data_IF_412671046663
#
_entry.id   IF_412671046663
#
_cell.length_a   1.000
_cell.length_b   1.000
_cell.length_c   1.000
_cell.angle_alpha   90.00
_cell.angle_beta   90.00
_cell.angle_gamma   90.00
#
_symmetry.space_group_name_H-M   'P 1'
#
loop_
_entity.id
_entity.type
_entity.pdbx_description
1 polymer ?
#
# COMPACT_ATOMS: atom_id res chain seq x y z
N UNK A 1 3.04 4.91 14.06
CA UNK A 1 3.26 4.13 12.71
C UNK A 1 4.78 4.36 12.85
N UNK A 2 5.48 3.07 11.88
CA UNK A 2 6.52 2.78 12.54
C UNK A 2 8.06 3.28 11.41
N UNK A 3 9.06 3.79 11.92
CA UNK A 3 9.47 4.75 10.76
C UNK A 3 10.83 3.12 10.31
N UNK A 4 10.58 3.00 8.96
CA UNK A 4 11.32 1.62 8.30
C UNK A 4 12.65 1.94 7.95
N UNK A 5 13.56 1.24 8.39
CA UNK A 5 14.98 0.99 7.84
C UNK A 5 15.46 0.18 6.30
N UNK A 6 16.53 0.72 6.03
CA UNK A 6 16.39 -0.38 4.56
C UNK A 6 16.01 -2.30 5.13
N UNK A 7 15.16 -2.81 4.25
CA UNK A 7 14.62 -4.02 4.16
C UNK A 7 13.19 -4.05 3.70
N UNK A 8 12.73 -5.17 3.99
CA UNK A 8 11.51 -5.49 3.61
C UNK A 8 10.56 -5.10 5.47
N UNK A 9 9.03 -4.84 4.83
CA UNK A 9 8.22 -4.35 5.96
C UNK A 9 7.10 -5.20 5.86
N UNK A 10 6.52 -6.05 6.63
CA UNK A 10 5.27 -6.76 6.44
C UNK A 10 4.33 -5.84 6.66
N UNK A 11 3.63 -4.91 6.32
CA UNK A 11 1.80 -4.45 6.86
C UNK A 11 0.92 -5.48 6.54
N UNK A 12 0.51 -5.96 7.63
CA UNK A 12 -0.72 -6.31 8.39
C UNK A 12 -1.46 -5.60 9.08
N UNK A 13 -3.00 -5.34 8.60
CA UNK A 13 -3.33 -4.18 9.16
C UNK A 13 -2.78 -3.15 10.27
N UNK A 14 -1.81 -2.76 9.41
CA UNK A 14 -0.63 -1.82 10.10
C UNK A 14 0.17 -1.15 8.71
N UNK A 15 1.14 0.24 9.58
CA UNK A 15 0.90 0.95 8.35
C UNK A 15 2.75 1.41 9.22
N UNK A 16 3.41 1.74 7.70
CA UNK A 16 4.50 2.30 7.91
C UNK A 16 4.98 3.55 7.46
N UNK A 17 6.14 4.60 7.75
CA UNK A 17 6.30 5.68 7.46
C UNK A 17 7.49 5.64 6.67
N UNK A 18 7.98 6.17 5.87
CA UNK A 18 8.92 6.51 4.98
C UNK A 18 9.64 7.97 5.05
N UNK A 19 10.63 8.15 5.93
CA UNK A 19 11.05 9.56 5.26
C UNK A 19 12.30 9.51 4.64
N UNK A 20 12.33 10.21 3.49
CA UNK A 20 12.59 10.76 2.27
C UNK A 20 14.04 11.46 3.04
N UNK A 21 14.89 11.89 1.74
CA UNK A 21 15.92 12.76 2.10
C UNK A 21 15.73 13.58 2.32
N UNK A 22 15.08 14.25 1.67
CA UNK A 22 14.78 15.78 1.75
C UNK A 22 13.66 16.30 2.74
N UNK A 23 13.36 14.97 4.11
CA UNK A 23 12.94 15.25 5.03
C UNK A 23 11.00 14.75 4.77
N UNK A 24 10.74 15.07 3.27
CA UNK A 24 9.50 14.59 3.25
C UNK A 24 8.88 12.93 4.28
N UNK A 25 7.37 12.78 4.66
CA UNK A 25 7.07 11.87 4.93
C UNK A 25 6.30 10.91 3.87
N UNK A 26 6.02 9.76 4.01
CA UNK A 26 5.28 9.09 3.11
C UNK A 26 4.32 8.06 3.82
N UNK A 27 3.42 7.55 4.10
CA UNK A 27 2.71 6.97 5.16
C UNK A 27 1.50 5.77 4.27
N UNK A 28 2.04 4.70 4.44
CA UNK A 28 1.63 3.98 4.07
C UNK A 28 0.72 2.67 5.08
N UNK A 29 -0.34 2.24 4.56
CA UNK A 29 -1.56 1.29 5.29
C UNK A 29 -1.47 -0.20 4.25
N UNK A 30 -1.04 -1.16 5.35
CA UNK A 30 -1.85 -2.68 4.53
C UNK A 30 -2.61 -3.19 4.88
N UNK A 31 -4.14 -3.42 4.10
CA UNK A 31 -5.08 -4.10 3.96
C UNK A 31 -5.19 -5.64 3.50
N UNK A 32 -4.60 -6.56 3.89
CA UNK A 32 -4.54 -7.70 3.27
C UNK A 32 -5.88 -8.92 3.04
N UNK A 33 -6.98 -8.10 3.79
CA UNK A 33 -8.38 -8.41 3.62
C UNK A 33 -9.24 -8.20 2.60
N UNK A 34 -10.12 -9.14 1.96
CA UNK A 34 -10.75 -8.95 0.82
C UNK A 34 -12.40 -9.31 0.87
N UNK A 35 -13.56 -8.97 0.60
CA UNK A 35 -14.39 -9.67 0.22
C UNK A 35 -14.19 -11.33 -0.19
N UNK A 36 -15.26 -12.00 0.83
CA UNK A 36 -15.13 -13.83 -0.04
C UNK A 36 -15.34 -14.03 -1.39
N UNK A 37 -14.55 -14.87 -1.38
CA UNK A 37 -14.49 -15.33 -2.84
C UNK A 37 -14.07 -16.96 -2.84
N UNK A 38 -12.89 -17.79 -2.28
CA UNK A 38 -13.15 -18.56 -2.06
C UNK A 38 -13.11 -18.99 -0.54
N UNK A 39 -12.60 -19.98 -0.15
CA UNK A 39 -12.32 -20.18 1.19
C UNK A 39 -10.31 -19.94 1.43
N UNK A 40 -10.53 -18.58 1.48
CA UNK A 40 -8.80 -18.24 1.47
C UNK A 40 -8.58 -17.70 3.02
N UNK A 41 -7.10 -17.64 3.19
CA UNK A 41 -7.33 -17.00 4.22
C UNK A 41 -7.48 -15.02 3.94
N UNK A 42 -7.55 -14.41 5.17
CA UNK A 42 -7.61 -12.86 4.98
C UNK A 42 -9.17 -12.40 4.63
N UNK A 43 -10.31 -13.54 4.18
CA UNK A 43 -11.79 -13.31 3.80
C UNK A 43 -12.25 -12.13 4.89
N UNK A 44 -13.36 -11.31 4.45
CA UNK A 44 -14.32 -11.18 5.66
C UNK A 44 -15.73 -10.52 4.91
N UNK A 45 -16.68 -10.77 5.50
CA UNK A 45 -18.31 -10.54 5.29
C UNK A 45 -18.34 -9.25 4.76
N UNK A 46 -18.11 -8.56 6.13
CA UNK A 46 -18.01 -7.39 6.68
C UNK A 46 -16.45 -6.77 6.62
N UNK A 47 -16.23 -5.88 5.61
CA UNK A 47 -14.87 -5.71 5.07
C UNK A 47 -14.99 -4.14 6.42
N UNK A 48 -15.90 -3.22 6.84
CA UNK A 48 -15.79 -1.98 7.45
C UNK A 48 -15.13 -2.70 8.86
N UNK A 49 -14.78 -3.77 9.35
CA UNK A 49 -14.18 -3.95 10.54
C UNK A 49 -12.54 -3.98 10.34
N UNK A 50 -12.49 -3.76 9.04
CA UNK A 50 -10.85 -3.31 8.70
C UNK A 50 -11.07 -2.35 7.85
N UNK A 51 -11.34 -1.69 7.12
CA UNK A 51 -11.79 -0.03 6.66
C UNK A 51 -11.15 0.87 7.27
N UNK A 52 -12.35 0.56 8.50
CA UNK A 52 -12.24 1.99 9.30
C UNK A 52 -11.03 1.78 10.19
N UNK A 53 -10.08 0.86 10.31
CA UNK A 53 -8.76 0.73 11.12
C UNK A 53 -7.83 1.67 10.49
N UNK A 54 -8.17 1.77 8.96
CA UNK A 54 -7.14 2.45 8.13
C UNK A 54 -7.27 3.78 8.42
N UNK A 55 -5.69 4.72 9.15
CA UNK A 55 -5.95 5.80 9.92
C UNK A 55 -6.30 6.77 8.67
N UNK A 56 -7.00 8.04 8.81
CA UNK A 56 -6.99 9.40 7.87
C UNK A 56 -6.30 9.69 7.09
N UNK A 57 -4.45 10.26 7.69
CA UNK A 57 -3.61 10.32 7.48
C UNK A 57 -2.54 9.97 6.48
N UNK A 58 -3.33 8.88 5.77
CA UNK A 58 -2.19 7.90 4.98
C UNK A 58 -2.01 8.51 3.81
N UNK A 59 -0.97 8.28 2.92
CA UNK A 59 -0.59 9.05 1.50
C UNK A 59 -0.76 7.87 0.73
N UNK A 60 -0.44 6.77 1.10
CA UNK A 60 -0.48 5.29 0.14
C UNK A 60 -1.18 3.88 0.68
N UNK A 61 -1.52 3.62 0.00
CA UNK A 61 -3.08 2.19 0.52
C UNK A 61 -2.44 0.81 0.21
N UNK A 62 -1.83 -0.18 0.43
CA UNK A 62 -1.71 -1.37 -0.17
C UNK A 62 -2.78 -2.11 0.42
N UNK A 63 -3.73 -2.81 -0.55
CA UNK A 63 -4.47 -3.75 -0.36
C UNK A 63 -4.55 -4.72 -0.74
N UNK A 64 -5.07 -6.20 -0.83
CA UNK A 64 -4.56 -7.54 -1.26
C UNK A 64 -5.46 -6.91 -2.35
N UNK A 65 -6.74 -6.92 -2.26
CA UNK A 65 -7.74 -6.34 -3.02
C UNK A 65 -8.22 -5.50 -3.60
N UNK A 66 -9.31 -5.10 -4.64
CA UNK A 66 -9.37 -3.98 -5.43
C UNK A 66 -10.80 -3.46 -4.53
N UNK A 67 -10.48 -2.08 -4.06
CA UNK A 67 -11.85 -1.40 -3.75
C UNK A 67 -13.01 -1.50 -5.33
N UNK A 68 -14.30 -1.43 -5.18
CA UNK A 68 -15.31 -1.65 -5.48
C UNK A 68 -15.63 -0.80 -6.99
N UNK A 69 -15.75 -1.64 -7.69
CA UNK A 69 -15.64 -0.97 -9.36
C UNK A 69 -14.35 -0.15 -9.99
N UNK A 70 -13.37 -0.67 -9.39
CA UNK A 70 -11.83 -0.34 -9.88
C UNK A 70 -11.19 -1.32 -10.14
N UNK A 71 -11.30 -2.13 -11.53
CA UNK A 71 -10.28 -2.82 -12.09
C UNK A 71 -10.46 -4.27 -11.36
N UNK A 72 -11.94 -4.74 -11.12
CA UNK A 72 -12.20 -5.34 -9.59
C UNK A 72 -13.52 -6.67 -10.81
N UNK A 73 -12.82 -6.51 -11.72
CA UNK A 73 -13.98 -7.78 -12.80
C UNK A 73 -13.28 -8.43 -13.35
N UNK A 74 -13.70 -9.56 -13.52
CA UNK A 74 -12.61 -10.97 -13.78
C UNK A 74 -13.06 -11.05 -15.70
N UNK A 75 -12.33 -11.71 -16.33
CA UNK A 75 -12.14 -12.10 -17.80
C UNK A 75 -13.06 -13.16 -17.93
N UNK A 76 -13.28 -13.30 -19.27
CA UNK A 76 -14.04 -14.30 -19.86
C UNK A 76 -14.10 -16.09 -19.54
N UNK A 77 -12.49 -16.04 -19.12
CA UNK A 77 -12.34 -17.62 -18.21
C UNK A 77 -12.32 -17.74 -16.73
N UNK A 78 -13.66 -18.06 -16.24
CA UNK A 78 -14.60 -17.80 -15.11
C UNK A 78 -14.41 -18.62 -14.44
N UNK A 79 -13.99 -19.07 -12.89
CA UNK A 79 -14.24 -20.37 -12.31
C UNK A 79 -16.22 -20.18 -12.30
N UNK A 80 -16.78 -21.72 -12.50
CA UNK A 80 -17.93 -22.04 -12.86
C UNK A 80 -18.87 -20.68 -11.93
N UNK A 81 -19.05 -19.86 -11.39
CA UNK A 81 -19.70 -19.52 -10.42
C UNK A 81 -19.60 -17.79 -10.40
N UNK A 82 -18.82 -16.96 -10.97
CA UNK A 82 -18.37 -15.63 -11.47
C UNK A 82 -19.01 -15.30 -12.53
N UNK A 83 -19.41 -14.70 -12.87
CA UNK A 83 -20.01 -13.35 -14.01
C UNK A 83 -19.03 -12.84 -14.70
N UNK A 84 -18.60 -11.78 -15.99
CA UNK A 84 -17.95 -11.20 -16.24
C UNK A 84 -17.99 -9.74 -15.79
N UNK A 85 -19.47 -9.47 -15.13
CA UNK A 85 -20.32 -8.58 -14.82
C UNK A 85 -20.25 -8.49 -13.29
N UNK A 86 -19.71 -9.43 -12.73
CA UNK A 86 -19.79 -9.50 -11.00
C UNK A 86 -18.21 -8.73 -11.20
N UNK A 87 -18.48 -7.13 -9.91
CA UNK A 87 -17.75 -6.54 -9.14
C UNK A 87 -17.32 -7.40 -7.83
N UNK A 88 -15.87 -7.66 -7.90
CA UNK A 88 -15.42 -8.50 -7.45
C UNK A 88 -14.89 -7.39 -6.08
N UNK A 89 -14.52 -5.96 -6.15
CA UNK A 89 -14.25 -5.17 -4.82
C UNK A 89 -14.70 -4.99 -3.94
N UNK A 90 -14.04 -4.38 -2.68
CA UNK A 90 -14.95 -4.18 -1.50
C UNK A 90 -16.00 -2.84 -1.61
N UNK A 91 -17.28 -2.78 -1.51
CA UNK A 91 -17.81 -1.60 -1.03
C UNK A 91 -17.08 -0.85 -0.28
N UNK A 92 -16.99 -0.94 1.01
CA UNK A 92 -16.35 -0.61 2.19
C UNK A 92 -15.14 0.29 1.93
N UNK A 93 -14.17 -0.75 1.45
CA UNK A 93 -13.03 -0.23 0.56
C UNK A 93 -13.45 0.75 0.11
N UNK A 94 -13.99 1.15 -1.10
CA UNK A 94 -14.36 2.42 -2.00
C UNK A 94 -14.65 3.61 -1.21
N UNK A 95 -15.25 3.00 -0.22
CA UNK A 95 -16.29 3.89 0.43
C UNK A 95 -15.11 4.88 1.27
N UNK A 96 -14.05 4.01 1.85
CA UNK A 96 -12.65 4.84 3.17
C UNK A 96 -12.31 5.19 1.97
N UNK A 97 -11.54 4.54 0.96
CA UNK A 97 -10.52 5.41 -0.32
C UNK A 97 -10.78 7.28 -0.36
N UNK A 98 -12.62 7.01 -0.95
CA UNK A 98 -13.42 8.48 -1.17
C UNK A 98 -13.02 9.37 0.26
N UNK A 99 -12.80 8.93 1.23
CA UNK A 99 -13.37 9.67 2.89
C UNK A 99 -11.45 9.95 3.29
N UNK A 100 -10.63 9.70 2.33
CA UNK A 100 -9.30 9.67 2.93
C UNK A 100 -8.26 10.69 2.09
N UNK A 101 -8.40 11.79 2.92
CA UNK A 101 -8.17 13.23 2.34
C UNK A 101 -7.10 13.44 1.24
N UNK A 102 -5.60 12.59 1.88
CA UNK A 102 -4.25 12.50 1.74
C UNK A 102 -4.07 11.49 0.95
N UNK A 103 -4.83 10.34 0.92
CA UNK A 103 -4.67 9.15 -0.41
C UNK A 103 -4.34 9.75 -1.37
N UNK A 104 -3.00 9.16 -2.45
CA UNK A 104 -2.91 9.72 -3.41
C UNK A 104 -2.73 8.32 -4.24
N UNK A 105 -2.19 7.06 -3.89
CA UNK A 105 -1.96 5.74 -4.46
C UNK A 105 -2.85 4.56 -4.02
N UNK A 106 -3.61 3.86 -4.53
CA UNK A 106 -3.82 2.03 -3.76
C UNK A 106 -3.26 0.88 -5.13
N UNK A 107 -2.30 0.43 -4.24
CA UNK A 107 -1.51 -0.74 -5.13
C UNK A 107 -2.55 -1.54 -4.56
N UNK A 108 -3.05 -2.83 -5.01
CA UNK A 108 -3.98 -3.59 -5.21
C UNK A 108 -3.31 -5.02 -6.30
N UNK A 109 -4.08 -6.23 -6.37
CA UNK A 109 -3.58 -7.30 -6.73
C UNK A 109 -5.42 -8.23 -6.89
N UNK A 110 -4.67 -9.26 -6.67
CA UNK A 110 -5.74 -10.63 -6.83
C UNK A 110 -6.90 -10.58 -8.02
N UNK A 111 -7.08 -9.97 -8.57
CA UNK A 111 -8.06 -10.41 -10.21
C UNK A 111 -7.10 -10.16 -11.27
N UNK A 112 -6.07 -10.73 -11.92
CA UNK A 112 -5.23 -10.97 -12.21
C UNK A 112 -5.51 -10.44 -14.17
N UNK A 113 -6.50 -10.67 -14.32
CA UNK A 113 -7.26 -10.11 -15.56
C UNK A 113 -7.00 -8.88 -15.81
N UNK A 114 -7.58 -7.62 -14.59
CA UNK A 114 -7.10 -6.65 -14.77
C UNK A 114 -5.91 -6.01 -13.79
N UNK A 115 -5.27 -6.71 -14.55
CA UNK A 115 -3.67 -5.61 -14.61
C UNK A 115 -3.87 -4.26 -15.09
N UNK A 116 -3.06 -2.80 -14.53
CA UNK A 116 -3.48 -1.96 -15.18
C UNK A 116 -3.64 -0.73 -14.11
N UNK A 117 -3.64 0.53 -14.84
CA UNK A 117 -3.59 1.50 -13.90
C UNK A 117 -5.26 2.46 -14.23
N UNK A 118 -5.61 2.87 -13.21
CA UNK A 118 -7.02 3.98 -13.10
C UNK A 118 -6.77 4.91 -12.15
N UNK A 119 -7.27 6.41 -12.54
CA UNK A 119 -7.43 7.23 -12.16
C UNK A 119 -8.70 7.65 -11.60
N UNK A 120 -9.18 8.01 -10.43
CA UNK A 120 -10.44 8.62 -10.40
C UNK A 120 -10.27 9.58 -9.02
N UNK A 121 -10.77 10.77 -8.57
CA UNK A 121 -11.24 11.77 -7.73
C UNK A 121 -9.81 12.17 -7.29
N UNK A 122 -8.60 12.07 -8.15
CA UNK A 122 -7.38 12.86 -7.66
C UNK A 122 -6.61 11.54 -6.94
N UNK A 123 -7.28 10.23 -6.82
CA UNK A 123 -6.30 9.20 -6.50
C UNK A 123 -5.97 8.18 -7.01
N UNK A 124 -4.83 7.61 -7.84
CA UNK A 124 -4.41 6.17 -8.48
C UNK A 124 -4.63 5.22 -7.97
N UNK A 125 -5.06 4.24 -9.28
CA UNK A 125 -5.34 2.95 -8.55
C UNK A 125 -4.42 1.79 -9.63
N UNK A 126 -3.46 1.13 -8.62
CA UNK A 126 -2.87 0.59 -9.49
C UNK A 126 -3.22 -1.54 -9.00
N UNK A 127 -3.47 -2.10 -10.17
CA UNK A 127 -3.57 -3.54 -10.11
C UNK A 127 -2.33 -4.07 -10.73
N UNK A 128 -1.55 -4.34 -9.20
CA UNK A 128 0.12 -5.10 -9.67
C UNK A 128 0.24 -6.39 -10.10
N UNK A 129 -1.42 -6.81 -10.24
CA UNK A 129 -1.54 -8.55 -10.43
C UNK A 129 0.03 -8.89 -11.68
N UNK A 130 0.69 -9.87 -11.81
CA UNK A 130 1.93 -10.12 -12.40
C UNK A 130 1.22 -11.32 -12.88
N UNK A 131 0.99 -12.38 -12.47
CA UNK A 131 0.15 -13.62 -13.47
C UNK A 131 -1.63 -13.20 -13.87
N UNK A 132 -1.51 -14.33 -14.97
CA UNK A 132 -3.05 -14.14 -15.35
C UNK A 132 -3.43 -15.55 -14.51
N UNK A 133 -4.52 -15.82 -15.17
CA UNK A 133 -5.72 -17.12 -14.42
C UNK A 133 -4.97 -18.37 -15.07
N UNK A 134 -3.95 -18.12 -15.93
CA UNK A 134 -2.96 -19.84 -15.69
C UNK A 134 -2.02 -19.78 -14.60
N UNK A 135 -1.78 -18.42 -14.09
CA UNK A 135 -0.99 -18.59 -13.05
C UNK A 135 0.79 -18.37 -13.90
N UNK A 136 0.50 -18.06 -14.88
CA UNK A 136 1.81 -17.96 -16.16
C UNK A 136 1.68 -16.40 -15.79
N UNK A 137 3.36 -16.22 -15.60
CA UNK A 137 4.12 -14.80 -15.84
C UNK A 137 3.82 -14.27 -16.99
N UNK A 138 2.90 -12.73 -16.63
CA UNK A 138 2.30 -12.11 -18.04
C UNK A 138 2.32 -10.75 -17.70
N UNK A 139 2.44 -9.75 -16.63
CA UNK A 139 2.60 -8.52 -16.35
C UNK A 139 3.67 -8.00 -16.11
N UNK A 140 4.47 -6.81 -16.25
CA UNK A 140 5.51 -6.44 -15.72
C UNK A 140 5.51 -5.71 -14.35
N UNK A 141 6.66 -5.91 -13.44
CA UNK A 141 6.23 -4.62 -12.52
C UNK A 141 5.53 -3.30 -12.54
N UNK A 142 4.78 -2.90 -12.34
CA UNK A 142 3.88 -1.40 -11.74
C UNK A 142 5.35 -0.63 -11.55
N UNK A 143 6.17 0.22 -12.34
CA UNK A 143 6.55 1.34 -11.49
C UNK A 143 6.09 2.69 -11.91
N UNK A 144 5.91 3.38 -10.39
CA UNK A 144 5.37 4.75 -10.96
C UNK A 144 6.06 5.67 -9.47
N UNK A 145 5.35 7.45 -10.37
CA UNK A 145 6.00 8.52 -9.49
C UNK A 145 5.05 9.02 -8.80
N UNK A 146 4.91 8.82 -6.68
CA UNK A 146 3.51 9.66 -6.59
C UNK A 146 4.12 10.80 -6.28
N UNK A 147 3.32 11.82 -6.41
CA UNK A 147 3.03 13.08 -5.94
C UNK A 147 3.03 13.24 -4.52
N UNK A 148 3.52 13.44 -3.02
CA UNK A 148 2.99 13.77 -1.90
C UNK A 148 3.07 15.44 -1.71
N UNK A 149 2.27 15.60 -1.02
CA UNK A 149 2.08 17.23 -0.56
C UNK A 149 3.01 17.07 0.81
N UNK A 150 3.57 17.99 0.63
CA UNK A 150 4.95 18.71 1.55
C UNK A 150 4.05 19.73 2.60
N UNK A 151 3.19 19.79 2.18
CA UNK A 151 2.51 21.17 2.79
C UNK A 151 2.53 21.06 4.50
N UNK A 152 3.06 20.09 5.10
CA UNK A 152 3.55 19.79 6.50
C UNK A 152 4.72 19.04 6.93
N UNK A 153 6.01 19.85 6.30
CA UNK A 153 7.18 19.89 7.10
C UNK A 153 7.01 20.45 8.54
N UNK A 154 7.03 19.60 9.21
CA UNK A 154 6.62 19.70 11.18
C UNK A 154 7.86 20.37 10.98
N UNK A 155 8.14 21.04 11.47
CA UNK A 155 9.29 21.52 12.32
C UNK A 155 10.40 20.79 12.89
N UNK A 156 11.22 20.42 12.92
CA UNK A 156 11.86 18.92 13.43
C UNK A 156 12.91 19.83 14.57
N UNK A 157 11.72 20.68 15.77
CA UNK A 157 12.48 20.84 16.80
C UNK A 157 12.14 20.16 18.22
N UNK A 158 11.81 18.65 17.38
CA UNK A 158 11.25 17.74 18.65
C UNK A 158 12.71 17.01 19.16
N UNK A 159 13.31 17.05 20.29
CA UNK A 159 14.16 16.92 21.29
C UNK A 159 14.45 15.33 21.06
N UNK A 160 13.53 14.94 20.39
CA UNK A 160 13.53 13.18 20.48
C UNK A 160 14.40 13.07 19.16
N UNK A 161 14.65 13.59 18.12
CA UNK A 161 14.49 13.63 16.77
C UNK A 161 16.19 14.21 16.84
N UNK A 162 16.73 14.95 17.38
CA UNK A 162 17.83 15.56 17.73
C UNK A 162 18.60 14.83 18.17
N UNK A 163 18.49 13.88 19.29
CA UNK A 163 19.26 12.73 20.05
C UNK A 163 18.82 11.57 18.77
N UNK A 164 18.11 11.12 18.19
CA UNK A 164 18.29 9.56 17.19
C UNK A 164 19.10 10.17 15.99
N UNK A 165 19.29 11.42 15.34
CA UNK A 165 20.28 11.75 14.62
C UNK A 165 21.97 12.29 15.23
N UNK A 166 21.65 12.47 16.40
CA UNK A 166 23.25 12.64 17.14
C UNK A 166 23.86 10.96 17.20
N UNK A 167 22.92 9.82 18.05
CA UNK A 167 23.04 8.55 17.88
C UNK A 167 23.35 8.13 16.33
N UNK A 168 23.05 8.00 15.19
CA UNK A 168 23.26 8.12 14.24
C UNK A 168 24.80 8.61 13.48
N UNK A 169 24.97 9.65 14.45
CA UNK A 169 25.95 10.05 13.36
C UNK A 169 27.14 9.52 14.39
N UNK A 170 27.24 9.37 15.88
CA UNK A 170 28.26 8.99 16.75
C UNK A 170 28.53 7.49 16.18
N UNK A 171 27.35 6.54 15.75
CA UNK A 171 27.58 5.28 15.17
C UNK A 171 28.73 5.58 14.05
N UNK A 172 28.10 6.22 13.14
CA UNK A 172 29.30 6.57 11.54
C UNK A 172 30.82 7.46 12.73
N UNK A 173 30.97 7.81 13.12
CA UNK A 173 32.60 8.36 13.89
C UNK A 173 32.80 7.73 14.71
N UNK A 174 32.51 6.38 15.13
CA UNK A 174 33.24 4.85 15.95
C UNK A 174 33.47 3.86 14.93
N UNK A 175 33.28 4.17 13.39
CA UNK A 175 33.69 2.82 12.86
C UNK A 175 34.35 2.72 11.78
N UNK A 176 35.87 3.53 12.52
CA UNK A 176 37.34 3.46 12.03
C UNK A 176 38.12 2.75 13.00
N UNK A 177 38.59 1.44 12.42
CA UNK A 177 39.63 1.22 12.31
C UNK A 177 39.79 -0.06 12.95
N UNK A 178 39.77 -1.43 12.48
CA UNK A 178 41.12 -2.06 12.36
C UNK A 178 41.35 -3.27 10.63
N UNK A 179 42.44 -2.30 10.11
CA UNK A 179 42.71 -3.24 9.08
C UNK A 179 43.66 -3.75 9.91
N UNK A 180 43.80 -5.73 9.93
CA UNK A 180 44.93 -6.15 10.25
C UNK A 180 45.42 -7.19 9.25
N UNK A 181 46.81 -7.17 8.80
CA UNK A 181 47.61 -7.96 7.85
C UNK A 181 47.14 -9.10 7.24
#
# INVERSE_FOLDING_TARGET
SEIVKAGGHLLINSGATIITGNRSRIRFWGLPHTPPFMSWFFQGYDMSLYTDKIPATIDVLVSHGPPYSIMDTVGPVLPQHVRPTDYLGSRDLYVRCQNLPRLKAVFFGHIHSSHGEDSRLGVNYFNCSILDEGYEWRFDPVTTAIKIDDSQKQSLDDDQTRNMFRAIQLVRMSGKLTDIE
#
